data_IF_690054666874
#
_entry.id   IF_690054666874
#
_cell.length_a   1.000
_cell.length_b   1.000
_cell.length_c   1.000
_cell.angle_alpha   90.00
_cell.angle_beta   90.00
_cell.angle_gamma   90.00
#
_symmetry.space_group_name_H-M   'P 1'
#
loop_
_entity.id
_entity.type
_entity.pdbx_description
1 polymer ?
#
# COMPACT_ATOMS: atom_id res chain seq x y z
N UNK A 1 32.00 6.81 -22.78
CA UNK A 1 31.79 6.44 -21.48
C UNK A 1 31.89 7.34 -20.69
N UNK A 2 30.36 8.23 -19.66
CA UNK A 2 29.53 7.20 -19.29
C UNK A 2 28.27 7.63 -19.06
N UNK A 3 27.37 7.46 -18.40
CA UNK A 3 26.33 7.73 -17.88
C UNK A 3 26.11 6.67 -16.03
N UNK A 4 26.42 7.20 -15.64
CA UNK A 4 26.56 6.43 -14.57
C UNK A 4 24.98 6.06 -13.58
N UNK A 5 24.88 4.50 -13.67
CA UNK A 5 23.62 4.22 -13.38
C UNK A 5 23.73 4.89 -12.07
N UNK A 6 23.02 6.04 -12.09
CA UNK A 6 21.88 6.70 -10.96
C UNK A 6 21.12 5.50 -10.33
N UNK A 7 21.30 4.48 -9.18
CA UNK A 7 20.75 3.42 -8.69
C UNK A 7 19.72 4.14 -7.68
N UNK A 8 18.29 4.56 -7.97
CA UNK A 8 17.19 5.20 -7.21
C UNK A 8 17.96 5.46 -5.89
N UNK A 9 17.28 6.57 -5.38
CA UNK A 9 18.38 6.68 -3.60
C UNK A 9 17.29 5.83 -2.74
N UNK A 10 17.66 5.32 -1.98
CA UNK A 10 17.29 4.22 -1.38
C UNK A 10 16.23 5.22 -0.34
N UNK A 11 14.89 5.39 -0.48
CA UNK A 11 14.31 6.20 0.00
C UNK A 11 13.83 5.28 1.66
N UNK A 12 14.44 5.70 2.58
CA UNK A 12 14.00 4.78 3.78
C UNK A 12 12.55 5.04 4.40
N UNK A 13 11.91 5.94 3.84
CA UNK A 13 10.47 6.02 3.63
C UNK A 13 10.04 6.22 2.80
N UNK A 14 8.36 6.12 2.25
CA UNK A 14 7.72 6.15 1.56
C UNK A 14 6.96 7.57 0.96
N UNK A 15 7.17 8.99 -0.03
CA UNK A 15 6.30 9.65 -0.18
C UNK A 15 4.78 9.48 0.11
N UNK A 16 4.20 10.57 0.55
CA UNK A 16 2.83 10.62 0.57
C UNK A 16 2.35 10.09 -0.19
N UNK A 17 2.37 10.73 -1.43
CA UNK A 17 2.14 10.70 -2.98
C UNK A 17 2.06 8.77 -3.22
N UNK A 18 3.08 8.38 -2.80
CA UNK A 18 3.64 6.94 -2.99
C UNK A 18 2.48 6.28 -2.12
N UNK A 19 2.34 6.20 -1.06
CA UNK A 19 1.15 5.24 -0.43
C UNK A 19 -0.24 5.96 -1.35
N UNK A 20 -0.51 7.28 -1.69
CA UNK A 20 -1.58 7.39 -2.04
C UNK A 20 -2.03 6.57 -3.28
N UNK A 21 -0.90 6.39 -3.81
CA UNK A 21 -1.19 5.61 -5.42
C UNK A 21 -1.35 3.92 -5.52
N UNK A 22 -0.81 3.91 -3.64
CA UNK A 22 -1.44 2.20 -3.64
C UNK A 22 -2.96 2.13 -2.73
N UNK A 23 -2.82 3.40 -2.06
CA UNK A 23 -4.02 2.42 -1.04
C UNK A 23 -5.28 3.68 -1.38
N UNK A 24 -5.06 4.48 -2.28
CA UNK A 24 -6.37 5.45 -3.10
C UNK A 24 -6.21 6.74 -1.79
N UNK A 25 -7.33 7.43 -1.96
CA UNK A 25 -7.33 8.25 -1.60
C UNK A 25 -7.77 8.48 -0.33
N UNK A 26 -7.46 8.29 0.67
CA UNK A 26 -7.60 8.45 1.95
C UNK A 26 -7.71 9.58 2.54
N UNK A 27 -8.42 10.00 3.87
CA UNK A 27 -7.82 10.86 4.84
C UNK A 27 -6.40 11.19 5.17
N UNK A 28 -5.78 12.14 5.41
CA UNK A 28 -4.59 12.77 5.53
C UNK A 28 -3.92 12.21 6.92
N UNK A 29 -4.90 11.51 7.47
CA UNK A 29 -4.49 10.88 8.94
C UNK A 29 -4.12 9.72 8.90
N UNK A 30 -5.07 9.25 7.88
CA UNK A 30 -4.82 7.67 7.53
C UNK A 30 -3.73 7.10 6.82
N UNK A 31 -3.05 8.02 5.92
CA UNK A 31 -1.84 8.22 5.18
C UNK A 31 -1.25 8.29 5.92
N UNK A 32 -1.14 9.09 6.82
CA UNK A 32 -0.01 9.47 7.82
C UNK A 32 0.19 8.42 8.98
N UNK A 33 -0.83 7.69 9.29
CA UNK A 33 -0.94 6.09 9.96
C UNK A 33 -0.05 5.25 9.33
N UNK A 34 0.00 5.19 7.95
CA UNK A 34 0.30 4.44 7.38
C UNK A 34 1.78 4.55 6.82
N UNK A 35 2.10 5.61 6.94
CA UNK A 35 3.79 6.40 6.78
C UNK A 35 4.41 5.76 7.94
N UNK A 36 3.62 5.90 9.29
CA UNK A 36 4.45 5.82 10.07
C UNK A 36 4.64 4.15 10.97
N UNK A 37 4.37 2.94 10.02
CA UNK A 37 4.31 1.85 10.49
C UNK A 37 5.76 1.58 9.84
N UNK A 38 5.80 2.49 9.03
CA UNK A 38 7.60 2.08 8.32
C UNK A 38 7.51 1.19 7.28
N UNK A 39 6.58 0.59 6.61
CA UNK A 39 6.13 -0.41 5.89
C UNK A 39 6.82 -0.15 4.64
N UNK A 40 7.05 -1.07 3.95
CA UNK A 40 7.86 -0.95 2.64
C UNK A 40 6.76 -0.65 1.51
N UNK A 41 7.04 -0.23 0.12
CA UNK A 41 5.96 -0.07 -0.82
C UNK A 41 5.43 -1.72 -1.09
N UNK A 42 6.17 -2.55 -1.11
CA UNK A 42 5.43 -4.22 -1.19
C UNK A 42 4.35 -4.70 0.05
N UNK A 43 5.17 -4.36 0.88
CA UNK A 43 4.36 -4.51 2.71
C UNK A 43 2.94 -3.43 2.64
N UNK A 44 2.84 -2.75 1.87
CA UNK A 44 1.78 -1.45 1.81
C UNK A 44 0.89 -1.95 0.34
N UNK A 45 1.49 -2.50 -0.62
CA UNK A 45 0.74 -3.10 -2.13
C UNK A 45 -0.16 -4.46 -1.63
N UNK A 46 0.50 -5.46 -0.62
CA UNK A 46 -0.11 -6.53 -0.14
C UNK A 46 -0.81 -6.11 0.73
N UNK A 47 -0.77 -5.39 1.35
CA UNK A 47 -1.98 -4.58 2.58
C UNK A 47 -2.77 -4.59 2.03
N UNK A 48 -3.27 -3.75 0.84
CA UNK A 48 -4.12 -2.83 -0.02
C UNK A 48 -4.83 -4.50 -0.52
N UNK A 49 -4.23 -5.37 -1.22
CA UNK A 49 -4.85 -6.13 -2.09
C UNK A 49 -5.09 -6.99 -1.24
N UNK A 50 -5.00 -7.40 0.27
CA UNK A 50 -5.33 -8.33 1.38
C UNK A 50 -6.43 -7.30 1.81
N UNK A 51 -6.62 -5.97 1.49
CA UNK A 51 -7.54 -5.43 2.74
C UNK A 51 -8.69 -4.97 1.04
N UNK A 52 -8.73 -5.30 -0.12
CA UNK A 52 -9.86 -5.14 -1.22
C UNK A 52 -10.03 -6.50 -1.73
N UNK A 53 -9.06 -7.37 -1.58
CA UNK A 53 -9.65 -8.86 -1.98
C UNK A 53 -10.80 -9.58 -1.54
N UNK A 54 -11.81 -9.81 -2.16
CA UNK A 54 -13.54 -10.28 -1.92
C UNK A 54 -13.07 -11.90 -0.97
N UNK A 55 -13.66 -12.20 -0.42
CA UNK A 55 -13.66 -13.81 0.31
C UNK A 55 -13.16 -14.94 -0.66
N UNK A 56 -13.89 -14.56 -1.97
CA UNK A 56 -13.71 -15.81 -2.97
C UNK A 56 -12.37 -15.74 -4.06
N UNK A 57 -11.88 -14.62 -4.01
CA UNK A 57 -9.93 -14.78 -4.51
C UNK A 57 -9.45 -15.11 -3.90
N UNK A 58 -8.82 -16.13 -4.74
CA UNK A 58 -7.55 -16.57 -4.08
C UNK A 58 -6.63 -15.67 -3.62
N UNK A 59 -5.73 -15.64 -2.23
CA UNK A 59 -5.50 -14.83 -1.38
C UNK A 59 -3.68 -14.57 -1.71
N UNK A 60 -3.26 -13.79 -2.49
CA UNK A 60 -2.15 -13.68 -3.41
C UNK A 60 -0.94 -13.68 -2.73
N UNK A 61 -1.06 -14.16 -1.49
CA UNK A 61 0.23 -14.45 -0.70
C UNK A 61 -0.05 -15.60 0.63
N UNK A 62 -0.01 -16.61 0.30
CA UNK A 62 0.29 -17.56 1.21
C UNK A 62 0.96 -18.09 2.57
N UNK A 63 1.86 -16.45 1.86
CA UNK A 63 2.59 -16.14 3.27
C UNK A 63 2.43 -15.01 4.24
N UNK A 64 1.69 -15.39 4.41
CA UNK A 64 0.66 -14.28 5.43
C UNK A 64 1.80 -12.49 5.38
N UNK A 65 0.92 -11.54 5.93
CA UNK A 65 1.48 -10.67 6.24
C UNK A 65 2.37 -10.48 6.62
N UNK A 66 3.62 -9.50 6.75
CA UNK A 66 4.56 -8.88 7.89
C UNK A 66 3.60 -8.49 8.63
N UNK A 67 4.59 -8.04 10.75
CA UNK A 67 3.77 -7.56 10.79
C UNK A 67 3.75 -5.90 10.85
N UNK A 68 4.48 -5.08 9.95
CA UNK A 68 3.98 -3.93 9.49
C UNK A 68 3.05 -4.23 8.20
N UNK A 69 3.11 -4.97 7.39
CA UNK A 69 2.02 -4.91 6.45
C UNK A 69 0.56 -5.45 6.94
N UNK A 70 0.78 -5.97 8.30
CA UNK A 70 -0.64 -6.49 9.27
C UNK A 70 -1.16 -5.14 9.90
N UNK A 71 -0.18 -4.19 10.38
CA UNK A 71 -0.57 -2.43 10.57
C UNK A 71 -1.34 -1.96 9.89
N UNK A 72 -0.25 -2.23 8.53
CA UNK A 72 -1.00 -1.32 7.21
C UNK A 72 -2.61 -2.00 7.28
N UNK A 73 -2.98 -3.22 6.60
CA UNK A 73 -4.05 -4.20 6.95
C UNK A 73 -5.47 -3.38 7.84
N UNK A 74 -4.76 -3.70 8.77
CA UNK A 74 -6.02 -3.44 10.26
C UNK A 74 -5.97 -2.37 10.13
N UNK A 75 -5.29 -0.96 9.53
CA UNK A 75 -5.56 0.48 9.58
C UNK A 75 -7.08 0.70 7.73
N UNK A 76 -6.03 0.07 6.97
CA UNK A 76 -6.76 0.32 5.86
C UNK A 76 -8.23 -0.53 5.90
N UNK A 77 -8.46 -1.61 7.06
CA UNK A 77 -10.10 -2.53 7.21
C UNK A 77 -10.43 -1.40 8.39
N UNK A 78 -10.05 -1.00 8.74
CA UNK A 78 -10.66 -0.05 9.84
C UNK A 78 -10.86 1.09 9.40
N UNK A 79 -10.48 1.53 8.32
CA UNK A 79 -11.02 3.13 7.84
C UNK A 79 -12.27 2.26 6.84
N UNK A 80 -13.13 3.28 7.05
CA UNK A 80 -14.84 3.10 6.25
C UNK A 80 -14.81 3.62 5.07
N UNK A 81 -14.15 4.81 4.12
CA UNK A 81 -13.46 4.76 2.94
C UNK A 81 -12.74 4.44 2.39
N UNK A 82 -12.04 2.75 2.80
CA UNK A 82 -11.48 2.37 2.14
C UNK A 82 -12.35 1.17 0.55
N UNK A 83 -12.64 1.78 0.24
CA UNK A 83 -13.18 0.77 -1.10
C UNK A 83 -12.29 -0.65 -1.60
N UNK A 84 -10.97 -0.37 -1.14
CA UNK A 84 -10.11 -2.12 -2.03
C UNK A 84 -9.84 -1.08 -3.14
N UNK A 85 -8.27 -1.72 -3.99
CA UNK A 85 -7.28 -1.08 -5.10
C UNK A 85 -7.97 -1.50 -6.30
N UNK A 86 -9.20 -2.24 -6.53
CA UNK A 86 -9.66 -2.62 -7.78
C UNK A 86 -10.65 -1.44 -8.18
N UNK A 87 -11.60 -0.65 -7.15
CA UNK A 87 -12.26 0.48 -7.25
C UNK A 87 -12.09 1.88 -8.33
N UNK A 88 -10.63 1.32 -8.91
CA UNK A 88 -10.64 2.68 -9.87
C UNK A 88 -11.37 2.59 -11.26
N UNK A 89 -12.39 3.67 -11.19
CA UNK A 89 -12.53 3.54 -12.78
C UNK A 89 -11.51 3.69 -13.71
N UNK A 90 -12.04 2.41 -14.44
CA UNK A 90 -10.96 2.69 -15.79
C UNK A 90 -11.59 3.84 -16.97
N UNK A 91 -10.98 5.07 -16.79
CA UNK A 91 -11.94 6.49 -17.48
C UNK A 91 -11.01 5.94 -18.93
N UNK A 92 -12.50 5.48 -19.92
CA UNK A 92 -11.75 5.53 -21.59
C UNK A 92 -13.00 5.89 -21.87
#
# INVERSE_FOLDING_TARGET
>A
MPKKSAAPPRRTRLSHDEIVSLVGDLEDAVIAAIAKTGASYAEIEQAARQAGAEADEPRPDAHGLSLRAEAVYDILVADPNFVGVEDRPRTL
#
